data_IF_440722701276
#
_entry.id   IF_440722701276
#
_cell.length_a   1.000
_cell.length_b   1.000
_cell.length_c   1.000
_cell.angle_alpha   90.00
_cell.angle_beta   90.00
_cell.angle_gamma   90.00
#
_symmetry.space_group_name_H-M   'P 1'
#
loop_
_entity.id
_entity.type
_entity.pdbx_description
1 polymer ?
#
# COMPACT_ATOMS: atom_id res chain seq x y z
N UNK A 1 -14.21 8.18 -1.63
CA UNK A 1 -14.16 7.48 -0.86
C UNK A 1 -13.04 7.42 -0.15
N UNK A 2 -12.71 6.94 1.32
CA UNK A 2 -11.49 6.64 1.75
C UNK A 2 -10.54 5.27 2.14
N UNK A 3 -9.80 5.60 1.85
CA UNK A 3 -8.83 4.02 2.29
C UNK A 3 -8.40 3.75 4.05
N UNK A 4 -9.35 3.30 4.92
CA UNK A 4 -8.60 3.49 6.18
C UNK A 4 -7.67 2.11 6.70
N UNK A 5 -6.82 2.74 6.65
CA UNK A 5 -5.33 2.03 6.70
C UNK A 5 -4.89 1.85 8.10
N UNK A 6 -3.85 1.16 8.31
CA UNK A 6 -3.19 1.20 9.50
C UNK A 6 -1.75 -0.15 8.41
N UNK A 7 -0.90 0.52 8.59
CA UNK A 7 0.84 -0.30 8.03
C UNK A 7 1.52 -0.67 9.52
N UNK A 8 1.98 -1.96 9.55
CA UNK A 8 3.01 -2.39 10.85
C UNK A 8 4.27 -2.94 10.32
N UNK A 9 5.13 -2.98 11.14
CA UNK A 9 6.24 -3.91 11.08
C UNK A 9 5.79 -5.48 11.73
N UNK A 10 6.23 -6.29 11.05
CA UNK A 10 5.81 -7.88 11.62
C UNK A 10 6.66 -8.47 11.97
N UNK A 11 6.86 -8.49 13.57
CA UNK A 11 7.54 -9.52 14.38
C UNK A 11 8.17 -10.82 14.06
N UNK A 12 6.55 -11.45 14.01
CA UNK A 12 6.66 -12.61 14.18
C UNK A 12 5.77 -13.14 13.17
N UNK A 13 6.53 -12.95 11.68
CA UNK A 13 5.66 -13.53 10.36
C UNK A 13 4.94 -15.00 10.11
N UNK A 14 5.40 -15.75 10.64
CA UNK A 14 4.82 -17.34 10.72
C UNK A 14 3.81 -17.61 11.69
N UNK A 15 3.55 -16.35 13.01
CA UNK A 15 2.39 -16.42 13.48
C UNK A 15 1.53 -15.74 12.86
N UNK A 16 1.62 -14.30 12.28
CA UNK A 16 0.55 -13.54 11.52
C UNK A 16 0.29 -14.17 10.54
N UNK A 17 1.10 -15.12 9.68
CA UNK A 17 0.47 -15.76 8.94
C UNK A 17 -0.73 -16.10 8.75
N UNK A 18 -0.21 -17.81 9.93
CA UNK A 18 -1.04 -18.68 10.53
C UNK A 18 -2.34 -18.13 10.82
N UNK A 19 -2.50 -16.94 11.54
CA UNK A 19 -3.49 -16.02 12.04
C UNK A 19 -4.57 -15.42 10.97
N UNK A 20 -3.84 -15.00 10.22
CA UNK A 20 -4.56 -14.84 8.13
C UNK A 20 -5.21 -15.65 8.00
N UNK A 21 -4.53 -16.72 7.65
CA UNK A 21 -4.97 -18.14 7.18
C UNK A 21 -6.05 -18.65 7.76
N UNK A 22 -6.38 -18.86 8.84
CA UNK A 22 -7.34 -19.13 9.40
C UNK A 22 -8.61 -18.79 9.72
N UNK A 23 -8.33 -17.24 9.08
CA UNK A 23 -9.68 -16.38 8.69
C UNK A 23 -9.83 -16.33 7.63
N UNK A 24 -9.12 -16.39 6.42
CA UNK A 24 -9.25 -16.41 4.66
C UNK A 24 -8.09 -16.95 3.78
N UNK A 25 -8.47 -17.73 2.65
CA UNK A 25 -6.97 -18.37 2.22
C UNK A 25 -6.36 -17.41 1.56
N UNK A 26 -5.07 -17.01 1.41
CA UNK A 26 -3.91 -15.88 0.93
C UNK A 26 -3.69 -16.45 -0.47
N UNK A 27 -4.07 -15.24 -0.94
CA UNK A 27 -3.76 -14.86 -2.61
C UNK A 27 -2.25 -14.19 -2.74
N UNK A 28 -1.06 -14.84 -3.31
CA UNK A 28 0.28 -14.23 -3.55
C UNK A 28 -0.10 -13.83 -4.83
N UNK A 29 0.23 -12.37 -4.93
CA UNK A 29 0.75 -11.37 -5.74
C UNK A 29 2.00 -10.94 -5.80
N UNK A 30 2.74 -10.42 -6.97
CA UNK A 30 3.68 -9.38 -7.33
C UNK A 30 2.85 -8.30 -7.77
N UNK A 31 3.49 -7.58 -6.75
CA UNK A 31 3.16 -5.87 -7.68
C UNK A 31 3.90 -4.84 -8.33
N UNK A 32 4.50 -4.83 -9.22
CA UNK A 32 5.31 -3.62 -9.52
C UNK A 32 4.62 -2.46 -9.67
N UNK A 33 5.58 -1.20 -8.87
CA UNK A 33 4.96 0.10 -8.51
C UNK A 33 5.74 1.00 -9.08
N UNK A 34 5.12 1.87 -10.18
CA UNK A 34 5.78 2.96 -10.49
C UNK A 34 5.36 4.34 -9.63
N UNK A 35 5.85 5.17 -9.14
CA UNK A 35 5.35 6.57 -8.80
C UNK A 35 5.92 7.23 -9.27
N UNK A 36 5.35 8.22 -9.85
CA UNK A 36 5.12 9.55 -10.57
C UNK A 36 5.18 10.89 -9.61
N UNK A 37 5.83 12.02 -10.47
CA UNK A 37 5.94 13.43 -9.39
C UNK A 37 5.98 14.35 -10.95
N UNK A 38 5.77 15.43 -10.43
CA UNK A 38 6.36 16.59 -11.32
C UNK A 38 8.03 16.55 -11.12
N UNK A 39 8.44 17.89 -12.05
CA UNK A 39 9.59 17.97 -12.15
C UNK A 39 10.45 18.93 -11.08
N UNK A 40 9.15 19.06 -10.22
CA UNK A 40 9.49 20.30 -9.10
C UNK A 40 9.14 19.29 -7.60
N UNK A 41 9.52 18.19 -7.84
CA UNK A 41 8.68 17.22 -6.48
C UNK A 41 7.31 17.71 -5.99
N UNK A 42 6.41 18.44 -6.79
CA UNK A 42 4.80 19.17 -5.79
C UNK A 42 4.27 17.77 -5.84
N UNK A 43 3.92 16.25 -6.15
CA UNK A 43 3.05 16.14 -5.57
C UNK A 43 3.64 15.52 -4.24
N UNK A 44 4.81 14.65 -4.60
CA UNK A 44 5.28 14.25 -3.13
C UNK A 44 5.70 15.73 -1.74
N UNK A 45 5.33 16.78 -2.27
CA UNK A 45 5.64 17.91 -1.38
C UNK A 45 4.47 18.13 -0.94
N UNK A 46 3.40 18.37 -1.24
CA UNK A 46 2.20 18.39 -0.96
C UNK A 46 1.38 17.02 -0.19
N UNK A 47 1.98 15.86 -0.09
CA UNK A 47 1.35 14.89 0.48
C UNK A 47 0.82 14.18 -0.77
N UNK A 48 0.75 14.19 -2.02
CA UNK A 48 -0.17 13.63 -3.36
C UNK A 48 0.83 12.76 -3.56
N UNK A 49 0.06 11.34 -3.89
CA UNK A 49 0.86 10.57 -4.86
C UNK A 49 -0.15 10.00 -6.04
N UNK A 50 0.45 9.65 -7.42
CA UNK A 50 0.47 9.45 -8.45
C UNK A 50 1.08 7.67 -8.48
N UNK A 51 0.60 6.62 -8.44
CA UNK A 51 0.57 5.48 -8.84
C UNK A 51 0.68 4.52 -10.10
N UNK A 52 1.48 3.82 -10.72
CA UNK A 52 1.18 2.95 -11.33
C UNK A 52 1.19 1.58 -11.46
N UNK A 53 0.34 0.89 -10.97
CA UNK A 53 0.72 -0.36 -10.42
C UNK A 53 0.73 -1.52 -11.31
N UNK A 54 1.27 -2.57 -11.51
CA UNK A 54 0.83 -4.05 -12.22
C UNK A 54 0.71 -5.03 -11.33
N UNK A 55 -0.44 -5.64 -10.78
CA UNK A 55 -0.26 -6.65 -10.30
C UNK A 55 -0.55 -8.05 -10.81
N UNK A 56 0.75 -8.99 -10.58
CA UNK A 56 0.69 -9.94 -11.15
C UNK A 56 0.34 -11.25 -10.47
N UNK A 57 -0.63 -12.19 -10.36
CA UNK A 57 -1.19 -13.45 -9.45
C UNK A 57 -1.17 -14.26 -10.41
N UNK A 58 -1.19 -15.62 -9.88
CA UNK A 58 -1.46 -17.01 -10.72
C UNK A 58 -2.67 -17.12 -11.93
N UNK A 59 -3.40 -16.30 -11.07
CA UNK A 59 -4.78 -15.99 -12.30
C UNK A 59 -4.66 -15.02 -13.27
N UNK A 60 -3.78 -14.20 -13.28
CA UNK A 60 -3.07 -13.42 -14.13
C UNK A 60 -2.72 -12.17 -13.91
N UNK A 61 -3.17 -11.09 -14.85
CA UNK A 61 -1.80 -9.51 -15.07
C UNK A 61 -3.23 -8.39 -15.12
N UNK A 62 -3.42 -7.79 -14.05
CA UNK A 62 -4.19 -6.09 -14.39
C UNK A 62 -3.20 -5.10 -13.61
N UNK A 63 -3.18 -4.34 -14.46
CA UNK A 63 -2.84 -2.62 -14.21
C UNK A 63 -4.01 -1.72 -13.26
N UNK A 64 -3.32 -0.86 -12.57
CA UNK A 64 -4.10 0.16 -11.41
C UNK A 64 -3.32 1.60 -11.71
N UNK A 65 -3.78 2.60 -12.50
CA UNK A 65 -3.72 4.06 -12.18
C UNK A 65 -4.38 4.25 -10.74
N UNK A 66 -3.71 4.87 -9.87
CA UNK A 66 -3.60 5.27 -8.21
C UNK A 66 -3.44 7.04 -8.38
N UNK A 67 -4.32 7.54 -7.69
CA UNK A 67 -3.90 9.20 -7.42
C UNK A 67 -4.84 9.11 -5.85
N UNK A 68 -3.84 9.79 -5.14
CA UNK A 68 -3.95 10.22 -3.69
C UNK A 68 -3.98 11.10 -3.16
N UNK A 69 -4.76 11.72 -2.41
CA UNK A 69 -4.78 13.23 -1.96
C UNK A 69 -3.95 13.21 -1.07
N UNK A 70 -3.97 14.16 -0.23
CA UNK A 70 -3.00 14.35 1.15
C UNK A 70 -4.14 13.67 1.99
N UNK A 71 -3.32 13.21 3.24
CA UNK A 71 -3.77 12.92 4.30
C UNK A 71 -4.55 13.74 5.16
N UNK A 72 -6.16 13.55 4.88
CA UNK A 72 -7.08 13.73 6.00
C UNK A 72 -7.04 13.52 7.60
N UNK A 73 -6.14 12.18 8.07
CA UNK A 73 -5.83 11.18 9.50
C UNK A 73 -4.57 11.24 9.59
N UNK A 74 -4.14 12.09 10.55
CA UNK A 74 -2.50 12.13 10.51
C UNK A 74 -2.30 11.12 11.42
N UNK A 75 -2.72 10.58 12.12
CA UNK A 75 -2.48 9.41 13.16
C UNK A 75 -2.76 7.77 12.64
N UNK A 76 -2.99 8.13 11.48
CA UNK A 76 -3.56 6.89 10.35
C UNK A 76 -2.52 6.81 9.12
N UNK A 77 -2.55 8.03 8.39
CA UNK A 77 -2.09 8.22 6.95
C UNK A 77 -3.27 8.27 6.52
N UNK A 78 -4.28 7.79 6.36
CA UNK A 78 -5.63 8.10 5.87
C UNK A 78 -5.77 9.13 4.61
N UNK A 79 -5.93 8.75 3.57
CA UNK A 79 -5.92 9.38 2.36
C UNK A 79 -7.29 9.22 1.35
N UNK A 80 -7.81 10.27 0.77
CA UNK A 80 -8.87 10.18 -0.63
C UNK A 80 -7.68 9.10 -1.58
N UNK A 81 -8.89 8.53 -2.15
CA UNK A 81 -8.04 7.81 -3.31
C UNK A 81 -8.96 7.90 -4.29
N UNK A 82 -8.18 7.42 -5.39
CA UNK A 82 -9.19 7.47 -7.07
C UNK A 82 -8.13 6.33 -7.86
N UNK A 83 -8.87 5.25 -7.81
CA UNK A 83 -8.48 3.78 -8.44
C UNK A 83 -9.31 3.78 -9.84
N UNK A 84 -8.35 3.15 -10.92
CA UNK A 84 -9.09 2.64 -12.16
C UNK A 84 -8.33 1.61 -12.92
N UNK A 85 -8.70 0.75 -13.16
CA UNK A 85 -8.12 -0.23 -14.04
C UNK A 85 -7.85 0.52 -15.36
N UNK A 86 -6.60 -0.21 -15.95
CA UNK A 86 -5.88 0.67 -16.91
C UNK A 86 -5.65 -0.51 -17.96
N UNK A 87 -6.12 -0.82 -19.29
CA UNK A 87 -5.08 -1.80 -20.10
C UNK A 87 -4.14 -1.73 -20.92
N UNK A 88 -3.68 -0.93 -21.09
CA UNK A 88 -2.21 -0.77 -21.32
C UNK A 88 -1.28 0.29 -20.26
N UNK A 89 -0.79 -0.51 -19.33
CA UNK A 89 0.09 0.11 -18.68
C UNK A 89 1.59 1.15 -19.52
N UNK A 90 1.92 0.92 -20.64
CA UNK A 90 3.22 0.88 -21.02
C UNK A 90 2.41 2.71 -22.04
N UNK A 91 1.12 2.32 -22.47
CA UNK A 91 0.31 3.81 -23.03
C UNK A 91 0.71 4.78 -21.84
N UNK A 92 0.05 4.21 -20.76
CA UNK A 92 -0.48 5.20 -19.28
C UNK A 92 1.30 5.64 -18.89
N UNK A 93 2.13 4.92 -19.03
CA UNK A 93 3.64 5.77 -18.92
C UNK A 93 3.93 6.65 -19.60
N UNK A 94 3.49 5.83 -20.77
CA UNK A 94 3.78 7.11 -21.86
C UNK A 94 3.33 8.64 -21.89
N UNK A 95 1.94 8.33 -21.30
CA UNK A 95 0.85 9.52 -21.58
C UNK A 95 1.23 10.31 -20.21
N UNK A 96 1.72 9.77 -18.76
CA UNK A 96 2.29 10.67 -17.91
C UNK A 96 3.43 11.37 -18.37
N UNK A 97 4.46 10.54 -19.32
CA UNK A 97 5.86 11.37 -19.24
C UNK A 97 5.44 12.26 -20.14
N UNK A 98 4.50 12.53 -21.71
CA UNK A 98 4.34 12.95 -22.29
C UNK A 98 3.33 14.83 -21.93
N UNK A 99 2.79 14.12 -20.21
CA UNK A 99 2.62 15.31 -19.40
C UNK A 99 3.31 16.19 -18.74
N UNK A 100 5.08 15.98 -19.31
CA UNK A 100 5.85 16.34 -18.18
C UNK A 100 5.89 15.85 -16.70
N UNK A 101 5.40 14.79 -16.46
CA UNK A 101 5.60 13.64 -14.91
C UNK A 101 7.03 13.03 -15.51
N UNK A 102 7.55 12.90 -14.72
CA UNK A 102 9.00 12.15 -13.96
C UNK A 102 8.54 11.25 -13.17
N UNK A 103 9.33 9.78 -13.55
CA UNK A 103 9.73 8.65 -12.66
C UNK A 103 10.02 9.12 -11.27
N UNK A 104 9.52 8.73 -10.09
CA UNK A 104 10.08 9.56 -8.68
C UNK A 104 11.18 8.51 -8.30
N UNK A 105 10.27 7.00 -8.75
CA UNK A 105 10.55 6.18 -7.98
C UNK A 105 9.80 4.53 -8.13
N UNK A 106 10.21 3.33 -8.72
CA UNK A 106 9.66 2.06 -9.04
C UNK A 106 10.48 0.87 -8.28
N UNK A 107 9.64 0.15 -8.06
CA UNK A 107 10.21 -0.97 -6.87
C UNK A 107 8.91 -1.77 -6.88
N UNK A 108 8.99 -3.63 -6.60
CA UNK A 108 8.89 -4.24 -7.01
C UNK A 108 7.94 -4.58 -5.08
N UNK A 109 6.75 -5.13 -4.39
CA UNK A 109 6.43 -5.92 -3.64
C UNK A 109 6.00 -7.14 -4.21
N UNK A 110 6.65 -8.02 -3.01
CA UNK A 110 5.97 -9.63 -3.04
C UNK A 110 4.99 -9.46 -1.88
N UNK A 111 3.65 -9.59 -2.29
CA UNK A 111 2.29 -9.65 -1.45
C UNK A 111 2.06 -11.01 -1.13
N UNK A 112 1.32 -11.53 0.14
CA UNK A 112 0.09 -12.51 0.08
C UNK A 112 -1.55 -11.72 0.48
N UNK A 113 -2.38 -11.66 0.14
CA UNK A 113 -3.31 -10.71 0.06
C UNK A 113 -4.27 -11.63 0.85
N UNK A 114 -5.39 -11.20 2.32
CA UNK A 114 -6.48 -12.48 2.74
C UNK A 114 -7.49 -10.95 2.75
N UNK A 115 -8.59 -11.60 2.01
CA UNK A 115 -9.34 -11.33 2.62
C UNK A 115 -10.84 -11.05 3.10
N UNK A 116 -11.18 -11.11 4.33
CA UNK A 116 -11.72 -11.49 5.22
C UNK A 116 -13.02 -10.21 5.86
N UNK A 117 -14.08 -10.86 6.88
CA UNK A 117 -14.78 -10.54 7.42
C UNK A 117 -14.19 -10.07 8.64
N UNK A 118 -14.37 -8.63 8.67
CA UNK A 118 -13.70 -8.33 10.65
C UNK A 118 -15.09 -7.42 11.54
N UNK A 119 -16.04 -7.70 12.14
CA UNK A 119 -16.98 -6.44 13.01
C UNK A 119 -17.87 -5.89 11.73
N UNK A 120 -18.46 -7.11 11.14
CA UNK A 120 -19.31 -6.70 9.79
C UNK A 120 -18.33 -5.91 8.51
N UNK A 121 -17.40 -5.26 8.83
CA UNK A 121 -16.57 -4.83 7.35
C UNK A 121 -15.38 -5.78 6.85
N UNK A 122 -15.57 -5.75 5.24
CA UNK A 122 -14.91 -6.22 4.51
C UNK A 122 -13.23 -5.28 4.75
N UNK A 123 -12.30 -6.34 5.18
CA UNK A 123 -10.93 -6.11 5.37
C UNK A 123 -10.09 -6.91 4.28
N UNK A 124 -8.96 -6.12 3.37
CA UNK A 124 -7.70 -6.33 3.29
C UNK A 124 -6.74 -6.49 4.00
N UNK A 125 -6.44 -7.68 3.95
CA UNK A 125 -4.91 -7.48 4.83
C UNK A 125 -3.46 -8.06 4.03
N UNK A 126 -2.68 -7.16 3.74
CA UNK A 126 -1.31 -7.49 2.61
C UNK A 126 -0.18 -7.70 3.29
N UNK A 127 0.05 -9.27 3.51
CA UNK A 127 1.38 -9.38 4.08
C UNK A 127 2.61 -8.87 2.90
N UNK A 128 3.53 -7.79 3.14
CA UNK A 128 4.56 -7.06 2.04
C UNK A 128 5.72 -7.67 2.58
N UNK A 129 6.55 -7.94 1.59
CA UNK A 129 8.20 -7.71 1.31
C UNK A 129 8.48 -6.86 0.15
N UNK A 130 9.52 -6.12 0.88
CA UNK A 130 9.97 -5.25 -0.50
C UNK A 130 11.77 -5.96 -0.40
N UNK A 131 11.88 -6.48 -1.80
CA UNK A 131 13.30 -6.87 -1.82
C UNK A 131 14.19 -6.14 -1.28
N UNK A 132 14.54 -4.57 -1.82
CA UNK A 132 14.93 -3.71 -1.33
C UNK A 132 15.12 -3.07 0.20
N UNK A 133 14.26 -4.11 0.70
CA UNK A 133 14.04 -3.16 2.35
C UNK A 133 14.19 -4.54 3.31
N UNK A 134 14.43 -4.48 4.64
CA UNK A 134 14.56 -5.46 5.26
C UNK A 134 13.30 -5.72 6.12
N UNK A 135 12.86 -6.79 6.40
CA UNK A 135 11.71 -7.24 7.10
C UNK A 135 10.46 -7.73 6.09
N UNK A 136 9.59 -8.06 7.31
CA UNK A 136 8.07 -7.94 6.57
C UNK A 136 7.11 -7.30 7.30
N UNK A 137 6.71 -6.27 6.52
CA UNK A 137 5.09 -5.72 6.76
C UNK A 137 3.80 -5.94 6.47
N UNK A 138 2.74 -5.85 7.49
CA UNK A 138 1.15 -5.99 6.74
C UNK A 138 0.73 -4.68 6.99
N UNK A 139 -0.23 -4.26 5.51
CA UNK A 139 -1.19 -3.08 5.96
C UNK A 139 -2.65 -3.88 5.61
N UNK A 140 -3.41 -3.15 6.96
CA UNK A 140 -4.72 -3.84 7.04
C UNK A 140 -5.79 -2.46 6.55
N UNK A 141 -6.60 -2.83 5.58
CA UNK A 141 -6.87 -1.71 5.35
C UNK A 141 -9.39 -2.07 5.37
N UNK A 142 -9.40 -1.11 4.93
CA UNK A 142 -11.37 -1.32 4.34
C UNK A 142 -11.43 0.20 4.09
N UNK A 143 -12.33 0.17 2.82
CA UNK A 143 -12.76 1.62 2.18
C UNK A 143 -14.22 1.81 2.84
N UNK A 144 -14.03 2.72 2.94
CA UNK A 144 -15.27 3.41 3.57
C UNK A 144 -15.34 5.13 3.28
N UNK A 145 -16.54 5.60 3.44
CA UNK A 145 -17.44 7.22 3.84
C UNK A 145 -16.41 7.59 4.47
N UNK A 146 -16.17 8.85 4.47
CA UNK A 146 -15.43 9.76 5.48
C UNK A 146 -16.12 9.70 7.07
N UNK A 147 -17.44 10.38 6.90
CA UNK A 147 -18.11 9.87 7.99
C UNK A 147 -18.06 8.48 8.88
N UNK A 148 -17.15 7.39 8.37
CA UNK A 148 -17.18 6.15 8.95
C UNK A 148 -15.89 6.13 9.13
N UNK A 149 -14.96 6.70 8.87
CA UNK A 149 -13.31 6.96 9.11
C UNK A 149 -12.88 5.89 10.79
N UNK A 150 -13.50 6.79 11.32
CA UNK A 150 -13.19 6.70 12.98
C UNK A 150 -13.41 5.34 13.61
N UNK A 151 -14.62 4.94 13.01
CA UNK A 151 -15.31 3.28 13.30
C UNK A 151 -14.82 2.21 12.45
N UNK A 152 -14.03 3.02 11.11
CA UNK A 152 -13.64 1.93 10.65
C UNK A 152 -12.02 1.42 11.18
N UNK A 153 -11.38 2.51 11.81
CA UNK A 153 -10.26 2.46 11.83
C UNK A 153 -9.72 1.72 13.56
N UNK A 154 -10.94 2.20 14.26
CA UNK A 154 -10.99 1.01 15.47
C UNK A 154 -11.32 -0.21 15.38
N UNK A 155 -11.88 -1.01 14.13
CA UNK A 155 -11.83 -2.10 13.05
C UNK A 155 -10.38 -2.58 13.32
N UNK A 156 -9.69 -1.37 11.93
CA UNK A 156 -8.60 -1.94 11.92
C UNK A 156 -7.34 -2.08 12.87
N UNK A 157 -7.46 -1.25 13.36
CA UNK A 157 -6.72 -1.24 14.92
C UNK A 157 -6.98 -2.64 15.31
N UNK A 158 -8.14 -3.16 16.22
CA UNK A 158 -8.49 -3.95 16.83
C UNK A 158 -8.48 -5.37 16.19
N UNK A 159 -8.30 -5.17 14.70
CA UNK A 159 -8.09 -6.38 14.03
C UNK A 159 -6.24 -6.88 14.06
N UNK A 160 -5.72 -5.89 14.05
CA UNK A 160 -4.30 -6.29 13.90
C UNK A 160 -3.96 -6.65 15.20
N UNK A 161 -4.48 -6.31 16.29
CA UNK A 161 -4.11 -6.39 17.76
C UNK A 161 -4.02 -7.86 17.87
N UNK A 162 -5.68 -8.65 17.20
CA UNK A 162 -5.91 -9.85 17.12
C UNK A 162 -4.86 -10.89 16.33
N UNK A 163 -4.64 -10.16 15.38
CA UNK A 163 -3.12 -10.98 14.66
C UNK A 163 -1.63 -10.77 15.37
N UNK A 164 -1.84 -10.18 16.75
CA UNK A 164 -0.12 -10.34 17.32
C UNK A 164 0.23 -8.94 17.00
N UNK A 165 -0.39 -8.25 16.01
CA UNK A 165 0.20 -6.93 16.21
C UNK A 165 -0.06 -6.00 16.89
N UNK A 166 1.63 -5.22 17.49
CA UNK A 166 1.33 -4.43 18.90
C UNK A 166 0.92 -3.20 18.51
N UNK A 167 0.88 -2.32 19.14
CA UNK A 167 0.44 -0.63 19.20
C UNK A 167 1.86 0.16 18.32
N UNK A 168 3.34 -0.75 19.39
CA UNK A 168 4.59 -0.27 18.65
C UNK A 168 4.81 -0.45 17.64
N UNK A 169 4.60 -1.33 17.14
CA UNK A 169 4.80 -2.03 15.46
C UNK A 169 4.17 -1.26 14.51
N UNK A 170 3.15 -0.34 14.59
CA UNK A 170 2.74 0.34 13.56
C UNK A 170 3.89 1.54 12.78
N UNK A 171 3.67 2.19 11.68
CA UNK A 171 4.34 2.69 10.99
C UNK A 171 3.68 3.57 9.63
N UNK A 172 4.37 4.69 9.71
CA UNK A 172 3.85 5.70 9.02
C UNK A 172 5.07 5.87 7.87
N UNK A 173 5.88 5.08 7.72
CA UNK A 173 6.99 5.52 7.09
C UNK A 173 6.49 4.56 5.43
N UNK A 174 6.70 5.93 4.20
CA UNK A 174 6.25 5.33 2.87
C UNK A 174 7.36 4.17 2.09
N UNK A 175 7.49 3.39 1.47
CA UNK A 175 7.66 2.05 0.89
C UNK A 175 8.49 3.04 -0.17
N UNK A 176 8.06 4.32 -0.95
CA UNK A 176 8.97 5.23 -1.47
C UNK A 176 9.99 5.58 -0.63
N UNK A 177 9.68 5.83 0.18
CA UNK A 177 11.22 7.14 1.26
C UNK A 177 12.06 5.74 1.48
N UNK A 178 11.49 5.03 2.15
CA UNK A 178 12.75 3.87 2.43
C UNK A 178 13.44 3.61 1.11
N UNK A 179 12.95 3.33 0.25
CA UNK A 179 13.47 2.79 -0.97
C UNK A 179 14.70 3.50 -1.38
N UNK A 180 14.05 4.99 -1.74
CA UNK A 180 15.46 6.19 -1.84
C UNK A 180 16.11 5.82 -1.33
N UNK A 181 16.13 6.13 0.33
CA UNK A 181 16.93 6.48 1.28
C UNK A 181 17.76 4.87 1.16
N UNK A 182 17.78 3.56 0.83
CA UNK A 182 18.45 2.37 0.72
C UNK A 182 19.12 2.78 -0.39
N UNK A 183 18.42 2.84 -1.71
CA UNK A 183 19.70 3.39 -2.85
C UNK A 183 20.65 4.16 -2.81
N UNK A 184 19.84 5.50 -2.01
CA UNK A 184 20.91 6.38 -1.67
C UNK A 184 22.21 5.80 -1.33
N UNK A 185 21.93 4.92 0.40
CA UNK A 185 23.06 4.75 0.83
C UNK A 185 23.77 3.29 0.27
N UNK A 186 23.50 3.48 -0.69
CA UNK A 186 23.87 1.86 -1.41
C UNK A 186 24.62 2.03 -3.10
N UNK A 187 24.25 3.81 -3.09
CA UNK A 187 25.13 4.39 -4.52
C UNK A 187 24.58 4.13 -5.84
N UNK A 188 23.25 3.43 -5.46
CA UNK A 188 22.22 3.07 -6.53
C UNK A 188 21.22 4.23 -7.18
N UNK A 189 21.32 4.39 -8.56
CA UNK A 189 20.19 5.37 -8.97
C UNK A 189 18.69 5.37 -8.68
#
# INVERSE_FOLDING_TARGET
MIEAELKARVRDVESVKAALAARSAGQRSKYQDTYYDLADDRLSSEGRELRLRTITTDNGRRSLLTYKEPTIDTASGSKPEYETEVGDPSVIDSLLRGLDLKVLVGFEKHCINYRFVSEGRELLATLVTVPELDGTFIELETIVPESELAEAMEVVRTTLRQLGIADGDLTTEQYTDAVLATRKASGLP
#
